data_IF_497338976059
#
_entry.id   IF_497338976059
#
_cell.length_a   1.000
_cell.length_b   1.000
_cell.length_c   1.000
_cell.angle_alpha   90.00
_cell.angle_beta   90.00
_cell.angle_gamma   90.00
#
_symmetry.space_group_name_H-M   'P 1'
#
loop_
_entity.id
_entity.type
_entity.pdbx_description
1 polymer ?
2 non-polymer ?
3 non-polymer ?
4 water ?
#
# COMPACT_ATOMS: atom_id res chain seq x y z
N UNK A 12 -29.05 2.37 -3.46
CA UNK A 12 -28.79 1.39 -4.56
C UNK A 12 -27.29 1.11 -4.78
N UNK A 13 -26.64 1.91 -5.63
CA UNK A 13 -25.24 1.70 -6.08
C UNK A 13 -25.02 0.50 -7.02
N UNK A 14 -26.09 -0.05 -7.58
CA UNK A 14 -26.00 -1.23 -8.45
C UNK A 14 -25.22 -0.97 -9.75
N UNK A 15 -25.55 0.12 -10.43
CA UNK A 15 -24.83 0.48 -11.65
C UNK A 15 -23.38 0.91 -11.38
N UNK A 16 -23.19 1.64 -10.28
CA UNK A 16 -21.85 2.05 -9.89
C UNK A 16 -20.99 0.82 -9.56
N UNK A 17 -21.58 -0.16 -8.86
CA UNK A 17 -20.87 -1.40 -8.52
C UNK A 17 -20.42 -2.13 -9.78
N UNK A 18 -21.34 -2.27 -10.73
CA UNK A 18 -21.05 -2.93 -11.99
C UNK A 18 -19.91 -2.21 -12.71
N UNK A 19 -19.99 -0.88 -12.75
CA UNK A 19 -18.95 -0.04 -13.31
C UNK A 19 -17.61 -0.27 -12.61
N UNK A 20 -17.62 -0.25 -11.27
CA UNK A 20 -16.42 -0.52 -10.48
C UNK A 20 -15.72 -1.84 -10.83
N UNK A 21 -16.48 -2.94 -10.96
CA UNK A 21 -15.89 -4.22 -11.37
C UNK A 21 -15.37 -4.23 -12.80
N UNK A 22 -16.01 -3.48 -13.68
CA UNK A 22 -15.50 -3.31 -15.04
C UNK A 22 -14.14 -2.61 -15.09
N UNK A 23 -13.98 -1.51 -14.35
CA UNK A 23 -12.70 -0.80 -14.29
C UNK A 23 -11.66 -1.67 -13.59
N UNK A 24 -12.09 -2.33 -12.52
CA UNK A 24 -11.25 -3.25 -11.77
C UNK A 24 -10.55 -4.27 -12.69
N UNK A 25 -11.32 -4.90 -13.57
CA UNK A 25 -10.78 -5.90 -14.49
C UNK A 25 -9.84 -5.33 -15.55
N UNK A 26 -10.02 -4.04 -15.87
CA UNK A 26 -9.11 -3.35 -16.79
C UNK A 26 -7.79 -2.87 -16.16
N UNK A 27 -7.79 -2.57 -14.86
CA UNK A 27 -6.62 -1.93 -14.23
C UNK A 27 -5.74 -2.90 -13.43
N UNK A 28 -6.29 -4.04 -13.02
CA UNK A 28 -5.55 -4.99 -12.20
C UNK A 28 -4.44 -5.66 -13.02
N UNK A 29 -3.35 -6.00 -12.35
CA UNK A 29 -2.26 -6.71 -13.00
C UNK A 29 -2.78 -7.98 -13.68
N UNK A 30 -2.53 -8.11 -14.97
CA UNK A 30 -2.91 -9.30 -15.71
C UNK A 30 -2.13 -10.50 -15.19
N UNK A 31 -2.70 -11.70 -15.34
CA UNK A 31 -1.95 -12.92 -15.02
C UNK A 31 -0.62 -12.98 -15.77
N UNK A 32 -0.60 -12.48 -17.01
CA UNK A 32 0.60 -12.47 -17.82
C UNK A 32 1.75 -11.65 -17.19
N UNK A 33 1.47 -10.43 -16.78
CA UNK A 33 2.51 -9.59 -16.19
C UNK A 33 2.97 -10.15 -14.84
N UNK A 34 2.03 -10.71 -14.08
CA UNK A 34 2.35 -11.35 -12.81
C UNK A 34 3.42 -12.42 -12.98
N UNK A 35 3.27 -13.24 -14.02
CA UNK A 35 4.21 -14.31 -14.32
C UNK A 35 5.60 -13.82 -14.75
N UNK A 36 5.64 -12.72 -15.50
CA UNK A 36 6.91 -12.10 -15.91
C UNK A 36 7.66 -11.52 -14.72
N UNK A 37 6.90 -10.94 -13.77
CA UNK A 37 7.49 -10.41 -12.54
C UNK A 37 8.04 -11.54 -11.66
N UNK A 38 7.33 -12.67 -11.64
CA UNK A 38 7.76 -13.86 -10.91
C UNK A 38 9.02 -14.50 -11.50
N UNK A 39 9.08 -14.60 -12.83
CA UNK A 39 10.30 -15.00 -13.54
C UNK A 39 11.47 -14.03 -13.28
N UNK A 40 11.16 -12.73 -13.25
CA UNK A 40 12.16 -11.70 -12.91
C UNK A 40 12.75 -11.92 -11.52
N UNK A 41 11.90 -12.36 -10.59
CA UNK A 41 12.32 -12.69 -9.24
C UNK A 41 13.26 -13.89 -9.18
N UNK A 42 12.92 -14.94 -9.94
CA UNK A 42 13.78 -16.13 -10.03
C UNK A 42 15.18 -15.80 -10.55
N UNK A 43 15.23 -14.95 -11.58
CA UNK A 43 16.49 -14.44 -12.15
C UNK A 43 17.34 -13.72 -11.11
N UNK A 44 16.76 -12.74 -10.45
CA UNK A 44 17.45 -11.96 -9.42
C UNK A 44 17.93 -12.80 -8.24
N UNK A 45 17.22 -13.90 -7.97
CA UNK A 45 17.63 -14.83 -6.91
C UNK A 45 18.85 -15.65 -7.31
N UNK A 46 18.94 -15.99 -8.60
CA UNK A 46 20.09 -16.73 -9.09
C UNK A 46 21.35 -15.91 -8.96
N UNK A 47 21.22 -14.61 -9.24
CA UNK A 47 22.32 -13.66 -9.12
C UNK A 47 22.75 -13.49 -7.67
N UNK A 48 21.79 -13.54 -6.74
CA UNK A 48 22.09 -13.44 -5.32
C UNK A 48 22.78 -14.72 -4.79
N UNK A 49 22.35 -15.89 -5.25
CA UNK A 49 23.02 -17.17 -4.92
C UNK A 49 24.50 -17.15 -5.34
N UNK A 50 24.80 -16.49 -6.45
CA UNK A 50 26.17 -16.39 -6.93
C UNK A 50 27.07 -15.54 -6.02
N UNK A 51 26.45 -14.72 -5.18
CA UNK A 51 27.14 -13.74 -4.33
C UNK A 51 27.09 -14.12 -2.86
N UNK A 52 25.98 -14.72 -2.45
CA UNK A 52 25.75 -15.11 -1.05
C UNK A 52 24.74 -16.23 -1.02
N UNK A 53 25.21 -17.45 -0.71
CA UNK A 53 24.31 -18.60 -0.80
C UNK A 53 23.26 -18.65 0.31
N UNK A 54 23.49 -17.95 1.42
CA UNK A 54 22.64 -18.00 2.62
C UNK A 54 21.61 -16.85 2.71
N UNK A 55 21.74 -15.85 1.85
CA UNK A 55 20.81 -14.73 1.82
C UNK A 55 19.54 -15.10 1.06
N UNK A 56 18.42 -14.53 1.47
CA UNK A 56 17.15 -14.74 0.76
C UNK A 56 16.63 -13.44 0.19
N UNK A 57 15.99 -13.52 -0.97
CA UNK A 57 15.42 -12.34 -1.59
C UNK A 57 13.91 -12.48 -1.58
N UNK A 58 13.24 -11.63 -0.78
CA UNK A 58 11.79 -11.71 -0.67
C UNK A 58 11.13 -10.51 -1.34
N UNK A 59 9.94 -10.74 -1.88
CA UNK A 59 9.10 -9.69 -2.43
C UNK A 59 8.15 -9.21 -1.34
N UNK A 60 7.95 -7.90 -1.27
CA UNK A 60 6.95 -7.33 -0.37
C UNK A 60 6.15 -6.29 -1.14
N UNK A 61 5.24 -5.59 -0.46
CA UNK A 61 4.42 -4.58 -1.12
C UNK A 61 3.39 -5.17 -2.06
N UNK A 62 2.93 -4.34 -3.00
CA UNK A 62 1.68 -4.61 -3.72
C UNK A 62 1.61 -5.90 -4.53
N UNK A 63 2.70 -6.27 -5.20
CA UNK A 63 2.77 -7.57 -5.89
C UNK A 63 2.59 -8.74 -4.93
N UNK A 64 3.07 -8.61 -3.70
CA UNK A 64 3.02 -9.70 -2.75
C UNK A 64 1.63 -9.83 -2.11
N UNK A 65 0.99 -8.69 -1.86
CA UNK A 65 -0.32 -8.68 -1.21
C UNK A 65 -1.48 -8.79 -2.21
N UNK A 66 -1.16 -8.67 -3.50
CA UNK A 66 -2.17 -8.81 -4.56
C UNK A 66 -2.92 -7.52 -4.80
N UNK A 67 -2.27 -6.40 -4.54
CA UNK A 67 -2.89 -5.08 -4.68
C UNK A 67 -2.20 -4.27 -5.76
N UNK A 68 -1.73 -4.97 -6.80
CA UNK A 68 -0.99 -4.36 -7.90
C UNK A 68 -1.86 -3.95 -9.08
N UNK A 69 -1.66 -2.72 -9.54
CA UNK A 69 -2.15 -2.26 -10.84
C UNK A 69 -1.22 -2.77 -11.95
N UNK A 70 -1.63 -2.58 -13.20
CA UNK A 70 -0.75 -2.82 -14.34
C UNK A 70 0.50 -1.95 -14.24
N UNK A 71 1.59 -2.38 -14.87
CA UNK A 71 2.85 -1.63 -14.90
C UNK A 71 3.34 -1.36 -13.49
N UNK A 72 3.37 -2.43 -12.70
CA UNK A 72 3.65 -2.35 -11.28
C UNK A 72 5.15 -2.34 -11.04
N UNK A 73 5.58 -1.53 -10.08
CA UNK A 73 6.98 -1.57 -9.64
C UNK A 73 7.18 -2.77 -8.71
N UNK A 74 8.41 -3.23 -8.64
CA UNK A 74 8.73 -4.37 -7.78
C UNK A 74 9.46 -3.89 -6.56
N UNK A 75 9.06 -4.39 -5.40
CA UNK A 75 9.69 -4.07 -4.14
C UNK A 75 10.26 -5.32 -3.51
N UNK A 76 11.59 -5.39 -3.48
CA UNK A 76 12.26 -6.57 -2.95
C UNK A 76 13.10 -6.25 -1.73
N UNK A 77 13.35 -7.29 -0.94
CA UNK A 77 14.17 -7.15 0.22
C UNK A 77 15.13 -8.34 0.34
N UNK A 78 16.38 -8.05 0.67
CA UNK A 78 17.37 -9.08 0.95
C UNK A 78 17.48 -9.29 2.46
N UNK A 79 17.22 -10.54 2.88
CA UNK A 79 17.40 -10.96 4.26
C UNK A 79 18.74 -11.65 4.45
N UNK A 80 19.39 -11.37 5.59
CA UNK A 80 20.65 -12.01 5.92
C UNK A 80 20.94 -11.94 7.42
N UNK A 81 22.04 -12.60 7.82
CA UNK A 81 22.53 -12.52 9.19
C UNK A 81 22.78 -11.06 9.54
N UNK A 82 22.21 -10.61 10.67
CA UNK A 82 22.33 -9.20 11.08
C UNK A 82 23.77 -8.77 11.42
N UNK A 83 24.64 -9.75 11.71
CA UNK A 83 26.05 -9.48 12.04
C UNK A 83 26.91 -9.23 10.79
N UNK A 84 26.34 -9.49 9.61
CA UNK A 84 27.02 -9.22 8.35
C UNK A 84 26.55 -7.87 7.78
N UNK A 85 27.51 -6.99 7.50
CA UNK A 85 27.20 -5.61 7.07
C UNK A 85 26.60 -5.53 5.68
N UNK A 86 25.41 -4.96 5.61
CA UNK A 86 24.60 -4.95 4.42
C UNK A 86 25.21 -4.15 3.25
N UNK A 87 26.03 -3.14 3.54
CA UNK A 87 26.64 -2.34 2.47
C UNK A 87 27.61 -3.14 1.58
N UNK A 88 28.33 -4.09 2.17
CA UNK A 88 29.28 -4.93 1.43
C UNK A 88 28.60 -5.92 0.48
N UNK A 89 27.59 -6.64 0.98
CA UNK A 89 26.82 -7.57 0.15
C UNK A 89 25.94 -6.82 -0.88
N UNK A 90 25.38 -5.67 -0.47
CA UNK A 90 24.65 -4.82 -1.39
C UNK A 90 25.49 -4.43 -2.61
N UNK A 91 26.73 -4.02 -2.38
CA UNK A 91 27.60 -3.60 -3.47
C UNK A 91 27.94 -4.77 -4.39
N UNK A 92 28.18 -5.94 -3.79
CA UNK A 92 28.45 -7.16 -4.56
C UNK A 92 27.23 -7.57 -5.38
N UNK A 93 26.05 -7.43 -4.78
CA UNK A 93 24.81 -7.77 -5.46
C UNK A 93 24.60 -6.84 -6.64
N UNK A 94 24.87 -5.54 -6.41
CA UNK A 94 24.77 -4.52 -7.45
C UNK A 94 25.70 -4.80 -8.64
N UNK A 95 26.96 -5.15 -8.36
CA UNK A 95 27.92 -5.47 -9.43
C UNK A 95 27.57 -6.72 -10.24
N UNK A 96 26.97 -7.71 -9.59
CA UNK A 96 26.44 -8.89 -10.31
C UNK A 96 25.28 -8.54 -11.23
N UNK A 97 24.40 -7.66 -10.76
CA UNK A 97 23.24 -7.20 -11.53
C UNK A 97 23.63 -6.41 -12.77
N UNK A 98 24.55 -5.47 -12.61
CA UNK A 98 25.11 -4.76 -13.76
C UNK A 98 25.65 -5.76 -14.79
N UNK A 99 26.51 -6.68 -14.33
CA UNK A 99 27.12 -7.73 -15.16
C UNK A 99 26.10 -8.69 -15.78
N UNK A 100 24.91 -8.78 -15.17
CA UNK A 100 23.85 -9.61 -15.69
C UNK A 100 22.97 -8.84 -16.67
N UNK A 101 23.27 -7.56 -16.85
CA UNK A 101 22.59 -6.75 -17.85
C UNK A 101 21.44 -5.90 -17.33
N UNK A 102 21.34 -5.79 -16.01
CA UNK A 102 20.40 -4.84 -15.41
C UNK A 102 21.09 -3.48 -15.31
N UNK A 103 20.31 -2.41 -15.43
CA UNK A 103 20.81 -1.06 -15.21
C UNK A 103 20.17 -0.49 -13.96
N UNK A 104 20.91 0.32 -13.23
CA UNK A 104 20.33 0.94 -12.05
C UNK A 104 21.34 1.71 -11.22
N UNK A 105 20.91 2.12 -10.03
CA UNK A 105 21.76 2.85 -9.12
C UNK A 105 21.98 2.15 -7.78
N UNK A 106 23.17 2.31 -7.23
CA UNK A 106 23.44 1.90 -5.87
C UNK A 106 23.58 3.15 -5.01
N UNK A 107 22.79 3.20 -3.94
CA UNK A 107 22.82 4.35 -3.06
C UNK A 107 22.71 3.95 -1.59
N UNK A 108 23.04 4.88 -0.70
CA UNK A 108 22.92 4.66 0.73
C UNK A 108 22.47 5.94 1.42
N UNK A 109 21.20 6.01 1.82
CA UNK A 109 20.75 7.07 2.72
C UNK A 109 20.93 6.64 4.18
N UNK A 110 21.64 7.48 4.94
CA UNK A 110 22.09 7.16 6.29
C UNK A 110 22.88 5.84 6.30
N UNK A 111 22.35 4.81 6.94
CA UNK A 111 23.02 3.51 7.05
C UNK A 111 22.34 2.45 6.16
N UNK A 112 21.26 2.86 5.51
CA UNK A 112 20.41 1.99 4.69
C UNK A 112 20.87 1.93 3.22
N UNK A 113 21.42 0.79 2.77
CA UNK A 113 21.72 0.66 1.34
C UNK A 113 20.51 0.27 0.50
N UNK A 114 20.39 0.83 -0.70
CA UNK A 114 19.28 0.54 -1.60
C UNK A 114 19.80 0.40 -3.04
N UNK A 115 19.30 -0.61 -3.74
CA UNK A 115 19.54 -0.72 -5.17
C UNK A 115 18.26 -0.37 -5.91
N UNK A 116 18.37 0.54 -6.87
CA UNK A 116 17.26 0.92 -7.72
C UNK A 116 17.53 0.48 -9.15
N UNK A 117 16.85 -0.59 -9.58
CA UNK A 117 16.93 -1.08 -10.95
C UNK A 117 15.90 -0.38 -11.82
N UNK A 118 16.37 0.17 -12.92
CA UNK A 118 15.56 1.04 -13.76
C UNK A 118 15.31 0.46 -15.16
N UNK A 119 16.05 -0.59 -15.52
CA UNK A 119 15.97 -1.19 -16.86
C UNK A 119 16.54 -2.62 -16.89
N UNK A 120 16.22 -3.36 -17.96
CA UNK A 120 16.81 -4.68 -18.21
C UNK A 120 17.09 -4.89 -19.70
N UNK A 121 18.36 -5.13 -20.02
CA UNK A 121 18.85 -5.09 -21.41
C UNK A 121 19.13 -6.47 -22.04
N UNK A 122 18.97 -7.54 -21.28
CA UNK A 122 19.36 -8.87 -21.75
C UNK A 122 18.32 -9.95 -21.47
N UNK A 123 17.87 -10.02 -20.22
CA UNK A 123 16.99 -11.09 -19.75
C UNK A 123 15.54 -10.96 -20.21
N UNK A 124 15.22 -9.84 -20.88
CA UNK A 124 13.90 -9.57 -21.44
C UNK A 124 12.74 -9.36 -20.46
N UNK A 125 12.93 -8.54 -19.43
CA UNK A 125 11.84 -8.20 -18.50
C UNK A 125 11.30 -6.79 -18.72
N UNK A 126 11.79 -6.12 -19.76
CA UNK A 126 11.34 -4.78 -20.12
C UNK A 126 12.49 -3.80 -20.26
N UNK A 127 12.33 -2.82 -21.17
CA UNK A 127 13.25 -1.69 -21.29
C UNK A 127 13.04 -0.69 -20.14
N UNK A 128 11.84 -0.72 -19.56
CA UNK A 128 11.54 0.06 -18.35
C UNK A 128 11.07 -0.88 -17.23
N UNK A 129 12.00 -1.73 -16.80
CA UNK A 129 11.83 -2.62 -15.67
C UNK A 129 12.20 -1.87 -14.39
N UNK A 130 11.23 -1.63 -13.51
CA UNK A 130 11.50 -0.89 -12.27
C UNK A 130 11.37 -1.73 -10.98
N UNK A 131 12.44 -1.72 -10.19
CA UNK A 131 12.60 -2.64 -9.08
C UNK A 131 13.52 -2.09 -7.98
N UNK A 132 12.98 -1.91 -6.78
CA UNK A 132 13.78 -1.42 -5.66
C UNK A 132 14.14 -2.55 -4.73
N UNK A 133 15.39 -2.58 -4.31
CA UNK A 133 15.90 -3.65 -3.44
C UNK A 133 16.49 -3.07 -2.16
N UNK A 134 15.88 -3.44 -1.04
CA UNK A 134 16.34 -3.05 0.28
C UNK A 134 17.10 -4.17 0.94
N UNK A 135 17.55 -3.91 2.16
CA UNK A 135 18.38 -4.85 2.89
C UNK A 135 17.93 -4.91 4.35
N UNK A 136 17.49 -6.10 4.74
CA UNK A 136 16.90 -6.35 6.06
C UNK A 136 15.78 -5.37 6.43
N UNK A 137 14.98 -5.00 5.44
CA UNK A 137 13.80 -4.19 5.67
C UNK A 137 12.67 -5.10 6.14
N UNK A 138 12.82 -5.66 7.34
CA UNK A 138 11.88 -6.64 7.87
C UNK A 138 10.50 -6.03 8.13
N UNK A 139 10.46 -4.75 8.51
CA UNK A 139 9.20 -4.07 8.80
C UNK A 139 8.21 -4.01 7.62
N UNK A 140 8.74 -3.80 6.41
CA UNK A 140 7.94 -3.76 5.18
C UNK A 140 7.34 -5.11 4.89
N UNK A 141 8.10 -6.17 5.14
CA UNK A 141 7.59 -7.53 5.00
C UNK A 141 6.35 -7.71 5.89
N UNK A 142 6.47 -7.29 7.15
CA UNK A 142 5.35 -7.40 8.10
C UNK A 142 4.15 -6.53 7.75
N UNK A 143 4.40 -5.28 7.32
CA UNK A 143 3.35 -4.43 6.75
C UNK A 143 2.62 -5.20 5.66
N UNK A 144 3.38 -5.86 4.80
CA UNK A 144 2.80 -6.63 3.69
C UNK A 144 2.04 -7.88 4.15
N UNK A 145 2.53 -8.55 5.19
CA UNK A 145 1.79 -9.67 5.76
C UNK A 145 0.43 -9.21 6.26
N UNK A 146 0.38 -8.06 6.91
CA UNK A 146 -0.88 -7.50 7.38
C UNK A 146 -1.84 -7.28 6.21
N UNK A 147 -1.39 -6.57 5.18
CA UNK A 147 -2.26 -6.25 4.04
C UNK A 147 -2.69 -7.50 3.28
N UNK A 148 -1.79 -8.50 3.21
CA UNK A 148 -2.11 -9.78 2.57
C UNK A 148 -3.23 -10.49 3.29
N UNK A 149 -3.22 -10.44 4.61
CA UNK A 149 -4.16 -11.17 5.42
C UNK A 149 -5.56 -10.57 5.31
N UNK A 150 -5.64 -9.24 5.36
CA UNK A 150 -6.90 -8.54 5.08
C UNK A 150 -7.45 -8.83 3.67
N UNK A 151 -6.56 -8.87 2.68
CA UNK A 151 -6.94 -9.15 1.30
C UNK A 151 -7.57 -10.54 1.19
N UNK A 152 -6.97 -11.52 1.86
CA UNK A 152 -7.56 -12.86 1.94
C UNK A 152 -8.87 -12.89 2.73
N UNK A 153 -9.10 -11.89 3.58
CA UNK A 153 -10.18 -11.96 4.54
C UNK A 153 -11.54 -11.52 3.97
N UNK A 154 -11.50 -10.57 3.04
CA UNK A 154 -12.71 -10.12 2.35
C UNK A 154 -12.35 -9.79 0.91
N UNK A 155 -13.08 -10.37 -0.03
CA UNK A 155 -12.80 -10.21 -1.44
C UNK A 155 -13.07 -8.81 -1.99
N UNK A 156 -13.78 -7.98 -1.23
CA UNK A 156 -14.06 -6.59 -1.66
C UNK A 156 -12.88 -5.63 -1.47
N UNK A 157 -11.93 -5.99 -0.61
CA UNK A 157 -10.80 -5.10 -0.34
C UNK A 157 -9.95 -4.82 -1.56
N UNK A 158 -9.60 -5.86 -2.29
CA UNK A 158 -8.69 -5.74 -3.42
C UNK A 158 -9.19 -4.76 -4.50
N UNK A 159 -10.40 -4.99 -5.07
CA UNK A 159 -10.94 -4.03 -6.05
C UNK A 159 -11.07 -2.61 -5.49
N UNK A 160 -11.47 -2.49 -4.23
CA UNK A 160 -11.62 -1.19 -3.59
C UNK A 160 -10.31 -0.42 -3.57
N UNK A 161 -9.25 -1.10 -3.12
CA UNK A 161 -7.91 -0.52 -3.05
C UNK A 161 -7.41 -0.08 -4.43
N UNK A 162 -7.55 -0.96 -5.43
CA UNK A 162 -7.07 -0.63 -6.77
C UNK A 162 -7.81 0.56 -7.37
N UNK A 163 -9.13 0.62 -7.14
CA UNK A 163 -9.93 1.72 -7.66
C UNK A 163 -9.52 3.03 -6.99
N UNK A 164 -9.34 3.00 -5.68
CA UNK A 164 -8.85 4.17 -4.95
C UNK A 164 -7.47 4.60 -5.46
N UNK A 165 -6.57 3.63 -5.65
CA UNK A 165 -5.24 3.95 -6.18
C UNK A 165 -5.34 4.60 -7.55
N UNK A 166 -6.18 4.02 -8.39
CA UNK A 166 -6.38 4.51 -9.76
C UNK A 166 -6.99 5.92 -9.75
N UNK A 167 -7.95 6.13 -8.86
CA UNK A 167 -8.56 7.43 -8.67
C UNK A 167 -7.49 8.46 -8.29
N UNK A 168 -6.73 8.15 -7.25
CA UNK A 168 -5.70 9.05 -6.75
C UNK A 168 -4.59 9.40 -7.76
N UNK A 169 -4.20 8.45 -8.61
CA UNK A 169 -3.29 8.75 -9.73
C UNK A 169 -3.92 9.72 -10.72
N UNK A 170 -5.14 9.43 -11.14
CA UNK A 170 -5.81 10.26 -12.12
C UNK A 170 -6.04 11.68 -11.60
N UNK A 171 -6.26 11.84 -10.29
CA UNK A 171 -6.48 13.18 -9.72
C UNK A 171 -5.20 13.90 -9.28
N UNK A 172 -4.04 13.29 -9.52
CA UNK A 172 -2.75 13.91 -9.21
C UNK A 172 -2.59 14.15 -7.72
N UNK A 173 -3.16 13.27 -6.91
CA UNK A 173 -3.08 13.38 -5.46
C UNK A 173 -2.36 12.17 -4.89
N UNK A 174 -1.61 11.49 -5.77
CA UNK A 174 -0.82 10.33 -5.40
C UNK A 174 0.68 10.58 -5.67
N UNK A 175 1.17 11.75 -5.27
CA UNK A 175 2.58 12.14 -5.44
C UNK A 175 3.26 12.56 -4.13
N UNK A 176 3.88 11.62 -3.43
CA UNK A 176 4.55 12.00 -2.18
C UNK A 176 5.69 13.04 -2.34
N UNK A 177 6.28 13.12 -3.53
CA UNK A 177 7.36 14.08 -3.75
C UNK A 177 6.84 15.48 -4.04
N UNK A 178 5.57 15.57 -4.39
CA UNK A 178 4.96 16.85 -4.73
C UNK A 178 3.82 17.24 -3.79
N UNK A 179 3.90 16.85 -2.53
CA UNK A 179 2.98 17.34 -1.53
C UNK A 179 1.70 16.56 -1.31
N UNK A 180 1.56 15.39 -1.94
CA UNK A 180 0.41 14.52 -1.67
C UNK A 180 0.80 13.17 -1.04
N UNK A 181 0.01 12.13 -1.25
CA UNK A 181 0.11 10.92 -0.45
C UNK A 181 0.54 9.68 -1.22
N UNK A 182 1.33 8.83 -0.58
CA UNK A 182 1.74 7.58 -1.21
C UNK A 182 0.55 6.63 -1.38
N UNK A 183 0.67 5.67 -2.30
CA UNK A 183 -0.36 4.62 -2.47
C UNK A 183 -0.58 3.84 -1.17
N UNK A 184 0.52 3.49 -0.49
CA UNK A 184 0.45 2.89 0.85
C UNK A 184 -0.44 3.70 1.76
N UNK A 185 -0.24 5.02 1.79
CA UNK A 185 -1.13 5.92 2.56
C UNK A 185 -2.62 5.77 2.28
N UNK A 186 -2.96 5.60 1.00
CA UNK A 186 -4.36 5.40 0.62
C UNK A 186 -4.88 4.02 1.00
N UNK A 187 -3.99 3.02 0.99
CA UNK A 187 -4.38 1.69 1.47
C UNK A 187 -4.76 1.76 2.96
N UNK A 188 -4.02 2.54 3.74
CA UNK A 188 -4.31 2.60 5.17
C UNK A 188 -5.59 3.37 5.44
N UNK A 189 -5.83 4.43 4.67
CA UNK A 189 -7.08 5.18 4.75
C UNK A 189 -8.28 4.30 4.45
N UNK A 190 -8.15 3.42 3.44
CA UNK A 190 -9.19 2.45 3.11
C UNK A 190 -9.39 1.48 4.28
N UNK A 191 -8.32 0.80 4.69
CA UNK A 191 -8.39 -0.15 5.79
C UNK A 191 -8.98 0.48 7.05
N UNK A 192 -8.53 1.69 7.37
CA UNK A 192 -9.02 2.39 8.55
C UNK A 192 -10.53 2.60 8.47
N UNK A 193 -11.00 2.96 7.27
CA UNK A 193 -12.41 3.12 7.04
C UNK A 193 -13.15 1.81 7.27
N UNK A 194 -12.61 0.72 6.71
CA UNK A 194 -13.26 -0.60 6.77
C UNK A 194 -13.28 -1.24 8.15
N UNK A 195 -12.33 -0.86 9.00
CA UNK A 195 -12.21 -1.41 10.36
C UNK A 195 -12.94 -0.53 11.39
N UNK A 196 -12.64 0.76 11.38
CA UNK A 196 -13.07 1.64 12.47
C UNK A 196 -14.20 2.60 12.18
N UNK A 197 -14.61 2.74 10.91
CA UNK A 197 -15.66 3.70 10.55
C UNK A 197 -16.97 3.03 10.15
N UNK A 198 -16.92 2.21 9.10
CA UNK A 198 -18.13 1.60 8.60
C UNK A 198 -18.75 0.71 9.68
N UNK A 199 -20.08 0.74 9.75
CA UNK A 199 -20.85 -0.04 10.71
C UNK A 199 -21.95 -0.74 9.91
N UNK A 200 -22.04 -2.08 10.02
CA UNK A 200 -21.11 -2.91 10.79
C UNK A 200 -19.71 -2.85 10.18
N UNK A 201 -18.67 -3.20 10.95
CA UNK A 201 -17.30 -3.16 10.39
C UNK A 201 -17.15 -4.18 9.27
N UNK A 202 -16.31 -3.90 8.28
CA UNK A 202 -16.06 -4.92 7.27
C UNK A 202 -15.01 -5.90 7.77
N UNK A 203 -14.02 -5.38 8.50
CA UNK A 203 -12.91 -6.13 9.05
C UNK A 203 -12.82 -5.84 10.54
N UNK A 204 -12.32 -6.81 11.34
CA UNK A 204 -11.87 -6.49 12.70
C UNK A 204 -10.43 -5.95 12.68
N UNK A 205 -10.02 -5.33 13.78
CA UNK A 205 -8.63 -4.92 13.96
C UNK A 205 -7.84 -6.15 14.45
N UNK A 206 -7.05 -6.70 13.54
CA UNK A 206 -6.21 -7.87 13.81
C UNK A 206 -5.09 -7.60 14.81
N UNK A 207 -4.69 -6.35 14.97
CA UNK A 207 -3.62 -5.99 15.93
C UNK A 207 -4.14 -5.93 17.37
N UNK A 208 -5.41 -5.61 17.51
CA UNK A 208 -6.08 -5.51 18.81
C UNK A 208 -6.84 -6.79 19.16
N UNK A 209 -6.72 -7.81 18.32
CA UNK A 209 -7.41 -9.07 18.57
C UNK A 209 -6.99 -9.61 19.94
N UNK A 210 -7.92 -10.25 20.66
CA UNK A 210 -7.50 -10.90 21.91
C UNK A 210 -6.57 -12.08 21.63
N UNK A 211 -6.58 -12.58 20.39
CA UNK A 211 -5.75 -13.73 20.03
C UNK A 211 -4.34 -13.32 19.59
N UNK A 212 -4.11 -12.02 19.51
CA UNK A 212 -2.85 -11.44 19.03
C UNK A 212 -1.64 -11.78 19.91
N UNK A 213 -0.59 -12.33 19.29
CA UNK A 213 0.66 -12.61 20.00
C UNK A 213 1.73 -11.58 19.65
N UNK A 214 2.22 -10.90 20.68
CA UNK A 214 3.41 -10.06 20.58
C UNK A 214 4.53 -10.71 19.76
N UNK A 215 5.06 -9.94 18.81
CA UNK A 215 6.27 -10.30 18.08
C UNK A 215 7.02 -9.01 17.80
N UNK A 216 8.20 -8.89 18.38
CA UNK A 216 9.01 -7.68 18.31
C UNK A 216 10.09 -7.83 17.23
N UNK A 217 10.13 -6.87 16.31
CA UNK A 217 11.10 -6.85 15.22
C UNK A 217 11.59 -5.42 15.08
N UNK A 218 12.91 -5.23 15.13
CA UNK A 218 13.54 -3.91 14.96
C UNK A 218 12.91 -2.84 15.87
N UNK A 219 12.65 -3.22 17.12
CA UNK A 219 12.04 -2.32 18.09
C UNK A 219 10.52 -2.28 18.12
N UNK A 220 9.85 -2.64 17.01
CA UNK A 220 8.38 -2.53 16.97
C UNK A 220 7.62 -3.86 17.10
N UNK A 221 6.42 -3.77 17.64
CA UNK A 221 5.52 -4.91 17.76
C UNK A 221 4.75 -5.09 16.44
N UNK A 222 5.00 -6.21 15.77
CA UNK A 222 4.41 -6.52 14.47
C UNK A 222 3.40 -7.68 14.56
N UNK A 223 3.00 -8.01 15.78
CA UNK A 223 2.07 -9.09 16.00
C UNK A 223 0.65 -8.72 15.61
N UNK A 224 -0.06 -9.69 15.04
CA UNK A 224 -1.49 -9.58 14.78
C UNK A 224 -2.06 -10.98 14.64
N UNK A 225 -3.38 -11.10 14.68
CA UNK A 225 -4.03 -12.39 14.56
C UNK A 225 -4.03 -12.83 13.11
N UNK A 226 -3.28 -13.89 12.80
CA UNK A 226 -3.20 -14.40 11.44
C UNK A 226 -3.82 -15.79 11.25
N UNK A 227 -4.44 -16.32 12.29
CA UNK A 227 -5.24 -17.54 12.14
C UNK A 227 -6.57 -17.10 11.50
N UNK A 228 -6.49 -16.83 10.19
CA UNK A 228 -7.58 -16.20 9.46
C UNK A 228 -8.79 -17.08 9.28
N UNK A 229 -8.56 -18.39 9.18
CA UNK A 229 -9.67 -19.32 9.01
C UNK A 229 -10.59 -19.41 10.24
N UNK A 230 -10.15 -18.89 11.38
CA UNK A 230 -10.99 -18.88 12.59
C UNK A 230 -11.81 -17.60 12.74
N UNK A 231 -11.62 -16.66 11.82
CA UNK A 231 -12.32 -15.39 11.88
C UNK A 231 -13.66 -15.48 11.15
N UNK A 232 -14.76 -15.06 11.82
CA UNK A 232 -16.04 -15.03 11.14
C UNK A 232 -16.02 -14.03 9.99
N UNK A 233 -16.69 -14.36 8.88
CA UNK A 233 -16.82 -13.39 7.79
C UNK A 233 -17.53 -12.13 8.27
N UNK A 234 -17.31 -11.03 7.55
CA UNK A 234 -17.95 -9.74 7.82
C UNK A 234 -19.48 -9.84 7.95
N UNK A 235 -20.06 -8.98 8.79
CA UNK A 235 -21.51 -8.84 8.86
C UNK A 235 -21.96 -7.58 8.11
N UNK A 236 -21.03 -7.02 7.34
CA UNK A 236 -21.34 -5.94 6.43
C UNK A 236 -21.50 -6.49 5.01
N UNK A 237 -22.68 -6.27 4.44
CA UNK A 237 -23.02 -6.83 3.14
C UNK A 237 -23.11 -5.79 2.04
N UNK A 238 -22.57 -4.60 2.31
CA UNK A 238 -22.52 -3.51 1.33
C UNK A 238 -21.84 -3.96 0.05
N UNK A 239 -22.37 -3.46 -1.07
CA UNK A 239 -21.73 -3.67 -2.35
C UNK A 239 -20.42 -2.86 -2.41
N UNK A 240 -19.54 -3.26 -3.31
CA UNK A 240 -18.32 -2.51 -3.57
C UNK A 240 -18.58 -1.03 -3.84
N UNK A 241 -19.63 -0.74 -4.60
CA UNK A 241 -19.97 0.62 -4.99
C UNK A 241 -20.34 1.41 -3.75
N UNK A 242 -21.08 0.76 -2.86
CA UNK A 242 -21.52 1.41 -1.64
C UNK A 242 -20.36 1.68 -0.68
N UNK A 243 -19.42 0.72 -0.58
CA UNK A 243 -18.22 0.92 0.24
C UNK A 243 -17.42 2.12 -0.22
N UNK A 244 -17.26 2.24 -1.54
CA UNK A 244 -16.48 3.32 -2.10
C UNK A 244 -17.12 4.65 -1.80
N UNK A 245 -18.42 4.76 -2.02
CA UNK A 245 -19.15 5.98 -1.70
C UNK A 245 -19.00 6.31 -0.21
N UNK A 246 -19.21 5.33 0.66
CA UNK A 246 -18.98 5.50 2.11
C UNK A 246 -17.59 6.03 2.45
N UNK A 247 -16.60 5.55 1.71
CA UNK A 247 -15.20 5.90 1.92
C UNK A 247 -14.92 7.36 1.48
N UNK A 248 -15.39 7.73 0.29
CA UNK A 248 -15.24 9.08 -0.21
C UNK A 248 -16.02 10.04 0.69
N UNK A 249 -17.21 9.65 1.12
CA UNK A 249 -18.01 10.45 2.04
C UNK A 249 -17.29 10.72 3.35
N UNK A 250 -16.66 9.69 3.90
CA UNK A 250 -16.06 9.84 5.22
C UNK A 250 -14.92 10.87 5.22
N UNK A 251 -14.00 10.76 4.28
CA UNK A 251 -12.87 11.68 4.20
C UNK A 251 -13.22 13.05 3.63
N UNK A 252 -14.30 13.13 2.85
CA UNK A 252 -14.83 14.40 2.41
C UNK A 252 -15.35 15.26 3.57
N UNK A 253 -16.20 14.65 4.41
CA UNK A 253 -17.06 15.43 5.32
C UNK A 253 -16.93 15.13 6.80
N UNK A 254 -16.54 13.91 7.14
CA UNK A 254 -16.58 13.46 8.51
C UNK A 254 -15.21 13.53 9.20
N UNK A 255 -14.20 12.89 8.60
CA UNK A 255 -12.82 12.92 9.12
C UNK A 255 -12.30 14.35 9.24
N UNK A 256 -11.60 14.62 10.34
CA UNK A 256 -11.10 15.96 10.63
C UNK A 256 -9.57 15.91 10.63
N UNK A 257 -8.93 16.11 9.46
CA UNK A 257 -7.48 15.97 9.33
C UNK A 257 -6.66 16.89 10.23
N UNK A 258 -7.23 18.06 10.58
CA UNK A 258 -6.53 19.05 11.40
C UNK A 258 -6.29 18.56 12.83
N UNK A 259 -7.17 17.70 13.34
CA UNK A 259 -7.12 17.32 14.74
C UNK A 259 -6.88 15.82 15.00
N UNK A 260 -7.15 14.98 14.00
CA UNK A 260 -7.20 13.54 14.22
C UNK A 260 -6.13 12.75 13.48
N UNK A 261 -5.85 11.54 13.98
CA UNK A 261 -4.87 10.67 13.39
C UNK A 261 -5.56 9.40 12.89
N UNK A 262 -5.32 9.03 11.64
CA UNK A 262 -5.73 7.70 11.18
C UNK A 262 -4.84 6.68 11.89
N UNK A 263 -5.46 5.78 12.64
CA UNK A 263 -4.75 4.87 13.54
C UNK A 263 -5.31 3.44 13.55
N UNK A 264 -4.44 2.47 13.87
CA UNK A 264 -4.87 1.08 14.02
C UNK A 264 -4.60 0.56 15.44
N UNK A 265 -4.33 1.49 16.35
CA UNK A 265 -3.91 1.17 17.73
C UNK A 265 -4.93 1.51 18.81
N UNK A 266 -6.11 1.95 18.39
CA UNK A 266 -7.18 2.31 19.33
C UNK A 266 -8.44 1.50 19.01
N UNK A 267 -9.09 0.92 20.03
CA UNK A 267 -10.28 0.09 19.79
C UNK A 267 -11.37 0.81 19.00
N UNK A 268 -11.49 2.12 19.22
CA UNK A 268 -12.51 2.91 18.56
C UNK A 268 -11.97 3.87 17.48
N UNK A 269 -10.71 3.69 17.10
CA UNK A 269 -10.08 4.47 16.04
C UNK A 269 -9.95 5.95 16.30
N UNK A 270 -10.05 6.35 17.57
CA UNK A 270 -9.96 7.73 17.98
C UNK A 270 -8.54 8.03 18.43
N UNK A 271 -7.87 8.98 17.81
CA UNK A 271 -6.56 9.44 18.28
C UNK A 271 -6.35 10.88 17.85
N UNK A 272 -5.94 11.73 18.78
CA UNK A 272 -5.65 13.11 18.46
C UNK A 272 -4.18 13.28 18.13
N UNK A 273 -3.88 14.31 17.35
CA UNK A 273 -2.51 14.67 17.05
C UNK A 273 -1.74 15.04 18.31
N UNK A 274 -2.44 15.65 19.28
CA UNK A 274 -1.77 16.08 20.52
C UNK A 274 -1.29 14.93 21.41
N UNK A 275 -2.07 13.86 21.49
CA UNK A 275 -1.63 12.66 22.23
C UNK A 275 -0.36 12.11 21.63
N UNK A 276 -0.25 12.30 20.32
CA UNK A 276 0.80 11.72 19.53
C UNK A 276 1.99 12.69 19.45
N UNK A 277 1.75 13.94 19.81
CA UNK A 277 2.77 14.99 19.70
C UNK A 277 3.01 15.40 18.25
N UNK A 278 1.93 15.40 17.47
CA UNK A 278 2.06 15.64 16.04
C UNK A 278 1.51 17.00 15.64
N UNK A 279 2.29 18.03 15.98
CA UNK A 279 2.09 19.43 15.60
C UNK A 279 2.46 19.66 14.13
N UNK A 295 6.28 16.65 8.34
CA UNK A 295 5.09 17.44 8.62
C UNK A 295 3.93 16.57 9.13
N UNK A 296 2.93 17.21 9.74
CA UNK A 296 1.76 16.53 10.26
C UNK A 296 0.47 17.24 9.83
N UNK A 297 0.47 17.77 8.61
CA UNK A 297 -0.76 18.36 8.04
C UNK A 297 -1.81 17.24 7.95
N UNK A 298 -1.40 16.09 7.44
CA UNK A 298 -2.22 14.88 7.43
C UNK A 298 -1.50 13.80 8.24
N UNK A 299 -2.18 13.23 9.22
CA UNK A 299 -1.57 12.24 10.10
C UNK A 299 -2.14 10.82 9.94
N UNK A 300 -1.30 9.91 9.45
CA UNK A 300 -1.60 8.49 9.39
C UNK A 300 -0.49 7.73 10.13
N UNK A 301 -0.85 7.11 11.23
CA UNK A 301 0.07 6.34 12.03
C UNK A 301 0.25 4.97 11.39
N UNK A 302 1.45 4.67 10.87
CA UNK A 302 1.75 3.32 10.39
C UNK A 302 1.37 2.30 11.48
N UNK A 303 0.72 1.20 11.09
CA UNK A 303 0.26 0.28 12.12
C UNK A 303 1.39 -0.31 12.98
N UNK A 304 2.52 -0.63 12.37
CA UNK A 304 3.62 -1.26 13.12
C UNK A 304 4.67 -0.26 13.54
N UNK A 305 5.13 0.54 12.59
CA UNK A 305 6.10 1.60 12.85
C UNK A 305 5.35 2.86 13.29
N UNK A 306 4.92 2.86 14.55
CA UNK A 306 4.04 3.90 15.05
C UNK A 306 4.70 5.28 15.16
N UNK A 307 6.03 5.34 15.10
CA UNK A 307 6.70 6.64 15.07
C UNK A 307 6.62 7.33 13.67
N UNK A 308 6.31 6.55 12.64
CA UNK A 308 6.26 7.03 11.25
C UNK A 308 4.86 7.53 10.84
N UNK A 309 4.78 8.84 10.58
CA UNK A 309 3.58 9.41 9.97
C UNK A 309 3.60 9.20 8.47
N UNK A 310 2.77 8.28 7.97
CA UNK A 310 2.72 7.98 6.56
C UNK A 310 2.29 9.18 5.71
N UNK A 311 1.54 10.10 6.30
CA UNK A 311 1.13 11.32 5.60
C UNK A 311 2.05 12.50 5.72
N UNK A 312 3.31 12.27 6.14
CA UNK A 312 4.29 13.34 6.34
C UNK A 312 4.69 14.14 5.08
N UNK A 313 4.46 13.55 3.92
CA UNK A 313 4.72 14.17 2.63
C UNK A 313 3.60 15.14 2.25
N UNK A 314 2.48 15.09 2.98
CA UNK A 314 1.31 15.88 2.58
C UNK A 314 1.44 17.32 3.03
N UNK A 315 1.43 18.23 2.06
CA UNK A 315 1.51 19.66 2.33
C UNK A 315 0.12 20.27 2.52
N UNK A 316 0.09 21.56 2.87
CA UNK A 316 -1.15 22.31 3.00
C UNK A 316 -1.98 22.26 1.72
N UNK A 317 -1.36 22.65 0.62
CA UNK A 317 -2.06 22.70 -0.66
C UNK A 317 -2.38 21.30 -1.16
N UNK A 318 -1.49 20.35 -0.83
CA UNK A 318 -1.71 18.94 -1.14
C UNK A 318 -2.95 18.42 -0.47
N UNK A 319 -3.09 18.71 0.82
CA UNK A 319 -4.27 18.31 1.58
C UNK A 319 -5.56 18.96 1.07
N UNK A 320 -5.50 20.25 0.76
CA UNK A 320 -6.62 20.94 0.15
C UNK A 320 -7.13 20.18 -1.10
N UNK A 321 -6.19 19.82 -1.98
CA UNK A 321 -6.55 19.10 -3.20
C UNK A 321 -7.05 17.68 -2.93
N UNK A 322 -6.42 16.97 -2.00
CA UNK A 322 -6.91 15.65 -1.58
C UNK A 322 -8.36 15.76 -1.08
N UNK A 323 -8.62 16.75 -0.21
CA UNK A 323 -9.94 16.91 0.40
C UNK A 323 -10.98 17.26 -0.66
N UNK A 324 -10.62 18.20 -1.53
CA UNK A 324 -11.50 18.63 -2.63
C UNK A 324 -11.87 17.48 -3.55
N UNK A 325 -10.91 16.60 -3.80
CA UNK A 325 -11.16 15.43 -4.66
C UNK A 325 -12.07 14.41 -3.98
N UNK A 326 -11.85 14.16 -2.70
CA UNK A 326 -12.81 13.40 -1.91
C UNK A 326 -14.23 13.96 -1.97
N UNK A 327 -14.36 15.27 -1.77
CA UNK A 327 -15.64 15.96 -1.89
C UNK A 327 -16.27 15.79 -3.26
N UNK A 328 -15.46 15.98 -4.32
CA UNK A 328 -15.98 15.91 -5.68
C UNK A 328 -16.44 14.51 -6.03
N UNK A 329 -15.74 13.51 -5.48
CA UNK A 329 -16.10 12.13 -5.65
C UNK A 329 -17.43 11.81 -4.95
N UNK A 330 -17.62 12.38 -3.76
CA UNK A 330 -18.90 12.25 -3.03
C UNK A 330 -20.05 12.86 -3.80
N UNK A 331 -19.88 14.11 -4.21
CA UNK A 331 -20.90 14.82 -4.99
C UNK A 331 -21.29 14.02 -6.23
N UNK A 332 -20.31 13.51 -6.98
CA UNK A 332 -20.57 12.71 -8.16
C UNK A 332 -21.49 11.50 -7.88
N UNK A 333 -21.21 10.77 -6.81
CA UNK A 333 -21.95 9.54 -6.48
C UNK A 333 -23.30 9.82 -5.82
N UNK A 334 -23.48 11.07 -5.42
CA UNK A 334 -24.67 11.52 -4.71
C UNK A 334 -25.57 12.28 -5.68
N UNK A 335 -25.02 12.57 -6.86
CA UNK A 335 -25.66 13.38 -7.90
C UNK A 335 -27.03 12.89 -8.36
N UNK A 336 -27.82 13.83 -8.86
CA UNK A 336 -29.21 13.57 -9.23
C UNK A 336 -29.43 13.64 -10.72
N UNK A 337 -28.49 14.28 -11.41
CA UNK A 337 -28.55 14.36 -12.87
C UNK A 337 -28.26 12.99 -13.44
N UNK A 338 -29.20 12.48 -14.22
CA UNK A 338 -29.04 11.16 -14.86
C UNK A 338 -28.86 11.30 -16.37
N UNK A 339 -27.96 10.49 -16.96
CA UNK A 339 -27.13 9.48 -16.26
C UNK A 339 -26.05 10.13 -15.40
N UNK A 340 -25.60 9.43 -14.36
CA UNK A 340 -24.44 9.90 -13.58
C UNK A 340 -23.19 9.56 -14.39
N UNK A 341 -22.34 10.58 -14.65
CA UNK A 341 -21.12 10.32 -15.41
C UNK A 341 -20.05 9.65 -14.53
N UNK A 342 -20.23 8.36 -14.26
CA UNK A 342 -19.28 7.60 -13.44
C UNK A 342 -17.84 7.64 -13.94
N UNK A 343 -17.67 7.68 -15.26
CA UNK A 343 -16.34 7.70 -15.89
C UNK A 343 -15.51 8.86 -15.36
N UNK A 344 -16.16 9.97 -14.99
CA UNK A 344 -15.48 11.20 -14.59
C UNK A 344 -14.79 11.05 -13.24
N UNK A 345 -15.09 9.95 -12.56
CA UNK A 345 -14.38 9.56 -11.35
C UNK A 345 -12.91 9.23 -11.64
N UNK A 346 -12.61 8.77 -12.85
CA UNK A 346 -11.24 8.41 -13.20
C UNK A 346 -10.68 9.26 -14.32
N UNK A 347 -11.30 10.40 -14.56
CA UNK A 347 -10.76 11.39 -15.49
C UNK A 347 -9.64 12.16 -14.80
N UNK A 348 -8.67 12.59 -15.60
CA UNK A 348 -7.54 13.37 -15.09
C UNK A 348 -7.98 14.74 -14.60
N UNK A 349 -7.43 15.16 -13.46
CA UNK A 349 -7.83 16.42 -12.84
C UNK A 349 -7.57 17.62 -13.75
X LIG B 1 1.89 2.16 -6.81
X LIG B 1 0.41 1.81 -6.90
X LIG B 1 2.67 1.30 -7.78
X LIG B 1 2.09 3.64 -7.07
X LIG B 1 2.43 1.91 -5.31
X LIG B 1 2.53 0.40 -4.81
X LIG B 1 1.25 -0.31 -5.19
X LIG B 1 3.72 -0.28 -5.48
X LIG B 1 2.74 0.54 -3.22
X LIG B 1 4.08 1.20 -2.55
X LIG B 1 3.74 2.43 -1.73
X LIG B 1 5.16 1.50 -3.59
X LIG B 1 4.60 0.01 -1.59
X LIG B 1 5.78 0.11 -0.81
X LIG B 1 5.76 -0.86 0.36
X LIG B 1 6.75 -0.48 1.30
X LIG B 1 4.44 -0.86 1.16
X LIG B 1 3.53 -1.85 0.69
X LIG B 1 4.87 -1.13 2.58
X LIG B 1 4.83 -2.50 2.88
X LIG B 1 6.31 -0.64 2.65
X LIG B 1 6.31 0.63 3.40
X LIG B 1 6.63 0.75 4.73
X LIG B 1 6.52 2.05 5.09
X LIG B 1 6.13 2.76 4.01
X LIG B 1 5.87 4.12 3.83
X LIG B 1 5.99 4.89 4.78
X LIG B 1 5.48 4.61 2.58
X LIG B 1 5.36 3.73 1.53
X LIG B 1 4.98 4.18 0.34
X LIG B 1 5.61 2.37 1.71
X LIG B 1 6.00 1.90 2.93
X LIG C 1 5.81 -0.14 -4.86
#
# INVERSE_FOLDING_TARGET
GSHMSYQKVPNSHKEFTKFCYEVYNEIKISDKEFKEKRAALDTLRLCLKRISPDAELVAFGSLESGLALKNSDMDLCVLMDSRVQSDTIALQFYEELIAEGFEGKFLQRARIPIIKLTSDTKNGFGASFQCDIGFNNRLAIHNTLLLSSYTKLDARLKPMVLLVKHWAKRKQINSPYFGTLSSYGYVLMVLYYLIHVIKPPVFPNLLLSPLKQEKIVDGFDVGFDDKLEDIPPSQNYSSLGSLLHGFFRFYAYKFEPREKVVTFRRPDGYLTKQEKGWTSATEHTGSADQIIKDRYILAIEDPFEISHNVGRTVSSSGLYRIRGEFMAASRLLNSRSYPIPYDSLFEEA
GTP PG O1G O2G O3G O3B PB O1B O2B O3A PA O1A O2A O5' C5' C4' O4' C3' O3' C2' O2' C1' N9 C8 N7 C5 C6 O6 N1 C2 N2 N3 C4
MG MG
#
